data_IF_270378910534
#
_entry.id   IF_270378910534
#
_cell.length_a   1.000
_cell.length_b   1.000
_cell.length_c   1.000
_cell.angle_alpha   90.00
_cell.angle_beta   90.00
_cell.angle_gamma   90.00
#
_symmetry.space_group_name_H-M   'P 1'
#
loop_
_entity.id
_entity.type
_entity.pdbx_description
1 polymer ?
#
# COMPACT_ATOMS: atom_id res chain seq x y z
N UNK A 1 14.06 -5.61 -30.97
CA UNK A 1 15.16 -5.18 -29.78
C UNK A 1 15.45 -5.75 -29.14
N UNK A 2 17.10 -6.76 -29.37
CA UNK A 2 17.53 -7.25 -28.27
C UNK A 2 18.34 -6.64 -27.35
N UNK A 3 18.00 -7.01 -26.45
CA UNK A 3 18.35 -6.42 -24.54
C UNK A 3 19.84 -7.04 -24.70
N UNK A 4 20.97 -6.62 -24.62
CA UNK A 4 22.27 -7.10 -24.14
C UNK A 4 22.11 -6.55 -22.67
N UNK A 5 22.10 -7.29 -21.98
CA UNK A 5 22.24 -7.55 -20.62
C UNK A 5 23.44 -8.72 -20.15
N UNK A 6 24.58 -7.70 -20.30
CA UNK A 6 25.49 -8.62 -19.77
C UNK A 6 25.74 -9.24 -18.27
N UNK A 7 25.52 -10.68 -18.42
CA UNK A 7 25.13 -11.64 -17.16
C UNK A 7 26.14 -11.72 -15.99
N UNK A 8 26.96 -10.87 -15.49
CA UNK A 8 27.41 -10.69 -13.84
C UNK A 8 26.70 -10.47 -12.84
N UNK A 9 25.10 -9.84 -12.74
CA UNK A 9 24.11 -9.75 -11.57
C UNK A 9 22.81 -10.15 -11.85
N UNK A 10 23.46 -11.64 -12.32
CA UNK A 10 22.00 -12.78 -12.29
C UNK A 10 21.71 -13.21 -10.78
N UNK A 11 20.43 -12.58 -9.95
CA UNK A 11 20.66 -12.96 -8.96
C UNK A 11 19.87 -14.28 -9.48
N UNK A 12 20.66 -15.51 -8.97
CA UNK A 12 20.66 -16.91 -8.96
C UNK A 12 18.71 -17.26 -8.77
N UNK A 13 17.85 -17.52 -9.40
CA UNK A 13 16.51 -17.78 -9.34
C UNK A 13 15.69 -16.58 -9.83
N UNK A 14 16.02 -15.56 -9.87
CA UNK A 14 14.78 -14.11 -10.51
C UNK A 14 15.26 -13.81 -12.18
N UNK A 15 16.14 -14.87 -12.73
CA UNK A 15 16.17 -15.33 -14.30
C UNK A 15 15.23 -15.68 -15.06
N UNK A 16 14.54 -14.95 -16.26
CA UNK A 16 13.64 -15.25 -17.05
C UNK A 16 13.95 -16.85 -17.35
N UNK A 17 14.51 -16.79 -18.04
CA UNK A 17 15.66 -18.47 -18.67
C UNK A 17 15.24 -19.78 -17.43
N UNK A 18 15.31 -19.36 -16.44
CA UNK A 18 15.49 -20.21 -14.91
C UNK A 18 13.83 -20.05 -14.45
N UNK A 19 13.27 -19.52 -14.61
CA UNK A 19 11.61 -19.09 -13.77
C UNK A 19 10.18 -19.54 -14.29
N UNK A 20 10.82 -19.20 -16.03
CA UNK A 20 9.84 -18.93 -17.58
C UNK A 20 8.67 -17.94 -17.11
N UNK A 21 8.88 -17.25 -15.70
CA UNK A 21 8.24 -15.71 -15.68
C UNK A 21 9.55 -14.35 -16.35
N UNK A 22 8.17 -13.57 -16.79
CA UNK A 22 9.00 -12.29 -17.26
C UNK A 22 8.74 -11.31 -16.14
N UNK A 23 9.52 -10.06 -16.32
CA UNK A 23 10.43 -9.23 -15.50
C UNK A 23 8.60 -8.42 -14.85
N UNK A 24 7.68 -8.69 -15.84
CA UNK A 24 6.51 -8.42 -15.44
C UNK A 24 5.41 -8.64 -14.49
N UNK A 25 6.00 -10.27 -14.73
CA UNK A 25 5.47 -11.34 -14.24
C UNK A 25 5.94 -11.73 -12.90
N UNK A 26 7.00 -10.47 -12.03
CA UNK A 26 8.15 -11.17 -11.30
C UNK A 26 7.46 -11.79 -9.79
N UNK A 27 6.51 -11.04 -9.36
CA UNK A 27 5.68 -11.50 -7.62
C UNK A 27 5.34 -13.24 -8.60
N UNK A 28 5.20 -14.05 -9.31
CA UNK A 28 4.67 -15.02 -9.38
C UNK A 28 5.62 -15.73 -9.00
N UNK A 29 6.98 -15.57 -8.77
CA UNK A 29 8.29 -16.08 -8.58
C UNK A 29 8.39 -16.00 -6.57
N UNK A 30 7.48 -15.37 -5.95
CA UNK A 30 7.59 -15.60 -4.62
C UNK A 30 7.15 -16.43 -4.23
N UNK A 31 5.84 -17.29 -5.02
CA UNK A 31 5.57 -18.66 -4.16
C UNK A 31 6.01 -19.73 -3.83
N UNK A 32 7.18 -19.52 -4.93
CA UNK A 32 8.34 -20.70 -4.60
C UNK A 32 9.28 -20.44 -3.39
N UNK A 33 9.35 -19.05 -2.80
CA UNK A 33 9.57 -18.54 -1.55
C UNK A 33 9.24 -18.57 -0.66
N UNK A 34 9.61 -19.34 0.46
CA UNK A 34 8.52 -19.22 1.58
C UNK A 34 8.85 -18.21 2.48
N UNK A 35 9.66 -17.33 2.68
CA UNK A 35 10.18 -16.27 3.27
C UNK A 35 9.79 -15.04 2.64
N UNK A 36 9.61 -14.72 1.55
CA UNK A 36 9.50 -13.51 0.76
C UNK A 36 8.32 -13.49 0.45
N UNK A 37 7.33 -14.22 0.13
CA UNK A 37 6.23 -14.16 0.17
C UNK A 37 4.98 -13.24 1.44
N UNK A 38 5.16 -13.89 2.40
CA UNK A 38 5.20 -13.04 3.84
C UNK A 38 6.01 -12.21 3.80
N UNK A 39 6.98 -11.58 3.88
CA UNK A 39 7.63 -10.01 3.57
C UNK A 39 6.68 -9.24 2.79
N UNK A 40 6.90 -9.52 1.51
CA UNK A 40 5.60 -8.76 0.47
C UNK A 40 4.79 -8.33 1.28
N UNK A 41 3.88 -8.99 1.72
CA UNK A 41 2.94 -9.00 2.49
C UNK A 41 2.69 -7.93 3.50
N UNK A 42 3.71 -8.40 4.04
CA UNK A 42 4.06 -7.30 5.23
C UNK A 42 4.50 -5.98 4.77
N UNK A 43 5.62 -5.61 4.31
CA UNK A 43 5.78 -4.66 3.53
C UNK A 43 4.57 -4.24 2.59
N UNK A 44 3.32 -4.71 1.73
CA UNK A 44 2.39 -3.80 1.39
C UNK A 44 1.27 -3.48 2.62
N UNK A 45 0.94 -4.11 3.32
CA UNK A 45 0.42 -3.69 4.56
C UNK A 45 0.82 -2.49 5.28
N UNK A 46 2.44 -2.46 5.19
CA UNK A 46 3.36 -1.45 6.12
C UNK A 46 2.80 -0.25 4.84
N UNK A 47 2.85 -0.39 3.50
CA UNK A 47 2.82 1.18 2.68
C UNK A 47 0.96 0.97 3.20
N UNK A 48 0.29 0.82 3.11
CA UNK A 48 -1.29 0.74 3.30
C UNK A 48 -1.75 1.70 4.55
N UNK A 49 -1.11 0.96 5.86
CA UNK A 49 -0.83 1.95 7.23
C UNK A 49 -0.42 2.83 7.37
N UNK A 50 0.73 3.00 6.16
CA UNK A 50 1.72 4.22 6.06
C UNK A 50 0.43 5.48 5.41
N UNK A 51 -0.01 4.64 4.26
CA UNK A 51 -0.04 5.84 3.47
C UNK A 51 -1.59 6.25 3.92
N UNK A 52 -2.42 5.60 4.56
CA UNK A 52 -3.85 5.54 5.47
C UNK A 52 -3.52 6.94 6.95
N UNK A 53 -2.13 6.15 7.49
CA UNK A 53 -1.71 7.44 8.76
C UNK A 53 -1.43 9.03 8.00
N UNK A 54 -0.62 8.54 6.86
CA UNK A 54 -0.16 9.88 6.61
C UNK A 54 -1.57 10.78 5.81
N UNK A 55 -2.50 10.00 5.17
CA UNK A 55 -3.57 10.75 4.63
C UNK A 55 -4.63 11.34 5.97
N UNK A 56 -4.56 10.54 7.07
CA UNK A 56 -5.58 11.05 8.05
C UNK A 56 -4.68 12.47 8.37
N UNK A 57 -3.30 12.47 8.82
CA UNK A 57 -2.60 13.82 9.41
C UNK A 57 -2.37 14.97 8.14
N UNK A 58 -2.75 14.45 7.29
CA UNK A 58 -2.93 15.24 6.07
C UNK A 58 -3.96 16.13 6.18
N UNK A 59 -5.30 15.39 5.79
CA UNK A 59 -6.52 15.59 6.11
C UNK A 59 -7.07 16.72 7.84
N UNK A 60 -6.46 16.01 8.91
CA UNK A 60 -6.40 16.87 9.78
C UNK A 60 -5.71 18.53 9.46
N UNK A 61 -4.89 18.52 9.36
CA UNK A 61 -3.54 19.34 9.20
C UNK A 61 -4.10 20.60 7.90
N UNK A 62 -4.96 20.24 6.96
CA UNK A 62 -6.08 21.23 6.46
C UNK A 62 -7.22 21.09 6.41
N UNK A 63 -7.78 20.60 7.50
CA UNK A 63 -9.02 21.06 7.91
C UNK A 63 -9.50 22.11 8.33
N UNK A 64 -10.48 22.75 7.86
CA UNK A 64 -11.28 24.12 8.13
C UNK A 64 -12.65 23.95 8.63
N UNK A 65 -12.77 24.21 9.82
CA UNK A 65 -13.92 23.86 10.12
C UNK A 65 -15.36 24.85 10.09
N UNK A 66 -14.51 25.71 9.19
CA UNK A 66 -15.59 26.80 8.77
C UNK A 66 -16.52 26.98 7.55
N UNK A 67 -16.12 25.64 6.64
CA UNK A 67 -16.58 25.16 5.93
C UNK A 67 -16.98 23.47 5.98
N UNK A 68 -18.30 23.13 5.42
CA UNK A 68 -18.76 21.72 5.37
C UNK A 68 -17.41 20.36 5.00
N UNK A 69 -17.71 19.53 5.78
CA UNK A 69 -16.45 18.52 5.33
C UNK A 69 -16.66 18.24 4.12
N UNK A 70 -17.85 18.00 3.31
CA UNK A 70 -18.03 17.21 1.78
C UNK A 70 -17.31 18.34 0.99
N UNK A 71 -17.00 19.70 1.34
CA UNK A 71 -16.27 20.40 0.26
C UNK A 71 -15.22 20.57 0.21
N UNK A 72 -14.49 19.72 1.29
CA UNK A 72 -13.06 20.12 1.38
C UNK A 72 -11.85 18.96 1.26
N UNK A 73 -12.64 18.08 -0.29
CA UNK A 73 -12.35 16.83 -0.56
C UNK A 73 -11.55 15.96 0.83
N UNK A 74 -12.67 15.87 1.75
CA UNK A 74 -11.95 14.92 2.97
C UNK A 74 -12.39 12.93 2.87
N UNK A 75 -11.87 12.50 2.79
CA UNK A 75 -12.11 11.26 2.71
C UNK A 75 -12.46 10.68 3.89
N UNK A 76 -11.37 10.02 4.38
CA UNK A 76 -10.73 9.86 5.75
C UNK A 76 -11.55 10.26 6.94
N UNK A 77 -11.24 11.52 7.13
CA UNK A 77 -12.02 12.60 8.71
C UNK A 77 -13.48 12.00 8.99
N UNK A 78 -14.55 12.28 7.46
CA UNK A 78 -15.62 12.43 7.82
C UNK A 78 -15.93 10.49 8.15
N UNK A 79 -14.87 9.44 7.57
CA UNK A 79 -15.42 8.00 7.85
C UNK A 79 -15.26 8.22 9.38
N UNK A 80 -14.36 8.43 9.56
CA UNK A 80 -13.72 8.34 11.18
C UNK A 80 -14.84 8.96 12.31
N UNK A 81 -15.39 10.15 11.86
CA UNK A 81 -15.94 10.92 12.58
C UNK A 81 -17.75 9.84 12.83
N UNK A 82 -17.76 9.68 11.42
CA UNK A 82 -19.41 8.62 11.55
C UNK A 82 -19.21 7.60 12.36
N UNK A 83 -17.89 6.76 12.50
CA UNK A 83 -17.94 5.71 13.74
C UNK A 83 -17.49 6.15 14.86
N UNK A 84 -17.17 7.68 15.51
CA UNK A 84 -17.23 7.92 16.79
C UNK A 84 -18.28 8.29 17.00
N UNK A 85 -18.91 9.15 16.38
CA UNK A 85 -20.35 9.34 16.59
C UNK A 85 -21.36 8.68 17.25
N UNK A 86 -21.48 7.60 16.31
CA UNK A 86 -21.79 6.31 17.27
C UNK A 86 -21.60 5.87 18.38
N UNK A 87 -20.46 5.89 18.87
CA UNK A 87 -20.26 5.24 19.46
C UNK A 87 -20.23 6.28 20.65
N UNK A 88 -19.65 7.66 20.53
CA UNK A 88 -20.60 8.52 21.79
C UNK A 88 -21.85 8.28 22.32
N UNK A 89 -22.40 8.61 20.90
CA UNK A 89 -24.00 8.14 21.37
C UNK A 89 -24.57 7.38 22.30
N UNK A 90 -23.84 6.51 22.70
CA UNK A 90 -24.35 5.42 23.02
C UNK A 90 -24.02 5.14 24.88
N UNK A 91 -23.21 5.88 25.21
CA UNK A 91 -22.28 6.23 26.46
C UNK A 91 -22.87 7.67 26.98
N UNK A 92 -23.85 8.43 26.59
CA UNK A 92 -24.30 9.31 26.93
C UNK A 92 -25.81 9.25 27.04
#
# INVERSE_FOLDING_TARGET
MKMLFNGTLAVAGCEQETTNFVWWAGNALLLNLSSELPGAHVAHAGIIIFGVGATNIFEAAHFLPKKPMYEQGLILLPHLLNILSDKVRIIA
#
